data_IF_938003876204
#
_entry.id   IF_938003876204
#
_cell.length_a   1.000
_cell.length_b   1.000
_cell.length_c   1.000
_cell.angle_alpha   90.00
_cell.angle_beta   90.00
_cell.angle_gamma   90.00
#
_symmetry.space_group_name_H-M   'P 1'
#
loop_
_entity.id
_entity.type
_entity.pdbx_description
1 polymer ?
#
# COMPACT_ATOMS: atom_id res chain seq x y z
N UNK A 1 18.37 -10.27 5.60
CA UNK A 1 17.83 -8.65 4.77
C UNK A 1 16.81 -8.59 4.20
N UNK A 2 17.36 -9.57 2.78
CA UNK A 2 16.21 -9.43 1.73
C UNK A 2 14.70 -8.83 2.47
N UNK A 3 14.44 -10.33 3.18
CA UNK A 3 12.98 -10.34 3.20
C UNK A 3 12.46 -9.31 4.76
N UNK A 4 13.74 -9.02 5.43
CA UNK A 4 13.18 -8.02 6.13
C UNK A 4 12.90 -6.87 5.89
N UNK A 5 13.21 -6.71 4.82
CA UNK A 5 13.41 -5.18 4.01
C UNK A 5 12.02 -5.21 3.47
N UNK A 6 11.58 -6.08 2.53
CA UNK A 6 10.71 -6.37 1.99
C UNK A 6 9.44 -6.68 2.71
N UNK A 7 9.12 -7.21 3.92
CA UNK A 7 8.34 -7.65 4.58
C UNK A 7 8.42 -6.88 5.64
N UNK A 8 7.04 -5.71 5.60
CA UNK A 8 7.23 -4.73 6.77
C UNK A 8 5.88 -4.57 7.05
N UNK A 9 5.37 -3.60 7.84
CA UNK A 9 4.36 -3.00 8.64
C UNK A 9 4.02 -1.82 8.08
N UNK A 10 2.91 -1.79 7.53
CA UNK A 10 1.91 -0.63 6.81
C UNK A 10 0.62 -0.11 7.15
N UNK A 11 0.26 0.64 7.18
CA UNK A 11 -0.69 1.47 7.28
C UNK A 11 -1.59 2.15 6.09
N UNK A 12 -3.16 1.84 5.81
CA UNK A 12 -3.37 2.20 4.67
C UNK A 12 -2.93 1.97 3.33
N UNK A 13 -2.89 2.86 1.93
CA UNK A 13 -2.63 2.35 0.99
C UNK A 13 -1.17 3.56 0.59
N UNK A 14 0.15 3.41 0.24
CA UNK A 14 1.04 3.89 -0.05
C UNK A 14 0.70 5.24 -1.31
N UNK A 15 0.32 4.95 -2.22
CA UNK A 15 -0.45 5.42 -3.16
C UNK A 15 -0.96 7.01 -2.78
N UNK A 16 -2.29 7.00 -2.35
CA UNK A 16 -2.87 8.51 -2.01
C UNK A 16 -2.09 9.14 -1.17
N UNK A 17 -1.01 8.20 -0.05
CA UNK A 17 -0.03 9.22 0.61
C UNK A 17 0.80 9.47 0.03
N UNK A 18 1.12 8.92 -1.29
CA UNK A 18 2.40 9.73 -1.74
C UNK A 18 1.75 11.09 -2.51
N UNK A 19 0.56 11.11 -2.99
CA UNK A 19 -0.10 11.96 -3.64
C UNK A 19 -0.01 13.05 -2.89
N UNK A 20 -0.92 12.93 -0.84
CA UNK A 20 -0.99 13.91 -0.09
C UNK A 20 0.49 14.52 0.35
N UNK A 21 1.34 13.69 0.14
CA UNK A 21 3.01 13.83 0.46
C UNK A 21 3.37 15.10 -0.67
N UNK A 22 3.00 15.05 -1.61
CA UNK A 22 3.32 15.90 -2.90
C UNK A 22 2.94 16.98 -2.65
N UNK A 23 1.71 17.14 -2.62
CA UNK A 23 0.36 17.80 -2.08
C UNK A 23 1.57 18.92 -0.84
N UNK A 24 1.23 18.26 0.31
CA UNK A 24 2.04 18.87 1.33
C UNK A 24 3.13 19.62 1.28
N UNK A 25 3.76 19.24 0.08
CA UNK A 25 5.60 19.59 -0.01
C UNK A 25 5.04 20.88 -0.89
N UNK A 26 4.59 20.86 -2.41
CA UNK A 26 4.09 22.13 -2.93
C UNK A 26 3.46 22.70 -2.05
N UNK A 27 2.06 22.99 -1.44
CA UNK A 27 1.59 23.87 0.01
C UNK A 27 2.80 24.62 0.69
N UNK A 28 3.99 23.61 1.05
CA UNK A 28 4.95 24.30 2.17
C UNK A 28 5.78 25.33 1.00
N UNK A 29 6.29 25.23 -0.21
CA UNK A 29 6.93 26.18 -0.55
C UNK A 29 6.09 27.09 -1.77
N UNK A 30 5.18 26.65 -1.49
CA UNK A 30 4.14 28.07 -1.70
C UNK A 30 3.67 28.98 -0.36
N UNK A 31 4.12 28.61 0.30
CA UNK A 31 3.52 29.59 1.63
C UNK A 31 2.62 29.76 2.29
N UNK A 32 1.36 28.98 1.89
CA UNK A 32 -0.02 29.82 2.05
C UNK A 32 -1.10 28.49 1.88
N UNK A 33 -2.22 28.89 2.00
CA UNK A 33 -3.61 27.76 1.46
C UNK A 33 -3.62 27.99 0.17
N UNK A 34 -3.48 26.43 -0.58
CA UNK A 34 -4.05 26.70 -2.21
C UNK A 34 -5.20 27.60 -2.41
N UNK A 35 -5.27 28.06 -3.65
CA UNK A 35 -6.64 28.26 -4.10
C UNK A 35 -7.34 27.54 -5.23
N UNK A 36 -5.97 27.01 -5.63
CA UNK A 36 -6.12 25.82 -6.68
C UNK A 36 -4.57 24.40 -7.00
N UNK A 37 -5.23 23.62 -6.85
CA UNK A 37 -4.38 22.45 -6.96
C UNK A 37 -4.46 21.66 -8.40
N UNK A 38 -3.71 21.42 -9.10
CA UNK A 38 -3.71 20.44 -10.32
C UNK A 38 -2.42 19.11 -9.67
N UNK A 39 -3.14 18.22 -10.16
CA UNK A 39 -1.99 16.94 -9.94
C UNK A 39 -2.84 16.11 -10.84
N UNK A 40 -1.34 16.34 -11.36
CA UNK A 40 -0.67 15.12 -12.62
C UNK A 40 -0.19 14.00 -12.53
N UNK A 41 -0.75 12.78 -12.84
CA UNK A 41 -0.66 11.64 -11.91
C UNK A 41 -0.58 10.28 -13.03
N UNK A 42 0.79 9.66 -13.07
CA UNK A 42 1.10 8.27 -13.69
C UNK A 42 -0.70 7.54 -14.22
N UNK A 43 -0.94 6.59 -14.80
CA UNK A 43 -1.85 5.67 -14.95
C UNK A 43 -1.99 4.71 -13.55
N UNK A 44 -0.46 4.31 -13.31
CA UNK A 44 -0.70 3.39 -12.20
C UNK A 44 -1.18 4.23 -10.70
N UNK A 45 -0.47 5.52 -10.34
CA UNK A 45 -0.59 6.10 -9.24
C UNK A 45 -2.53 6.17 -9.32
N UNK A 46 -2.68 6.93 -10.24
CA UNK A 46 -4.27 7.46 -10.62
C UNK A 46 -5.08 5.83 -10.16
N UNK A 47 -4.93 4.85 -11.13
CA UNK A 47 -5.54 3.61 -11.00
C UNK A 47 -5.70 2.75 -9.29
N UNK A 48 -4.77 3.38 -9.06
CA UNK A 48 -4.28 2.24 -7.57
C UNK A 48 -4.80 3.66 -6.35
N UNK A 49 -4.99 4.43 -6.40
CA UNK A 49 -5.26 5.62 -5.39
C UNK A 49 -7.00 6.09 -5.32
N UNK A 50 -7.26 5.65 -6.81
CA UNK A 50 -8.79 6.26 -6.72
C UNK A 50 -10.19 5.75 -6.28
N UNK A 51 -9.49 4.32 -5.82
CA UNK A 51 -10.55 3.58 -5.29
C UNK A 51 -10.58 3.11 -3.90
N UNK A 52 -9.01 3.57 -3.42
CA UNK A 52 -8.67 3.28 -1.76
C UNK A 52 -9.57 4.22 -0.70
N UNK A 53 -9.89 3.77 0.46
CA UNK A 53 -9.83 4.68 1.50
C UNK A 53 -8.69 4.87 2.08
N UNK A 54 -9.08 6.60 2.68
CA UNK A 54 -7.83 7.03 3.54
C UNK A 54 -8.29 7.15 4.82
N UNK A 55 -6.89 6.63 4.91
CA UNK A 55 -7.30 6.24 6.71
C UNK A 55 -7.82 7.15 7.78
N UNK A 56 -8.71 7.14 8.62
CA UNK A 56 -9.38 8.08 9.48
C UNK A 56 -10.32 8.59 9.09
N UNK A 57 -10.54 8.88 7.79
CA UNK A 57 -11.31 9.98 7.06
C UNK A 57 -12.76 9.04 6.51
N UNK A 58 -12.94 7.87 6.82
CA UNK A 58 -14.33 7.37 6.39
C UNK A 58 -14.31 7.49 4.77
N UNK A 59 -13.60 8.07 4.05
CA UNK A 59 -13.65 8.72 2.85
C UNK A 59 -12.73 7.80 1.45
N UNK A 60 -13.27 7.91 0.53
CA UNK A 60 -12.04 7.31 -0.93
C UNK A 60 -11.58 8.26 -1.27
N UNK A 61 -10.62 7.85 -2.12
CA UNK A 61 -10.30 8.20 -3.00
C UNK A 61 -9.30 9.53 -3.15
N UNK A 62 -8.09 10.13 -3.97
CA UNK A 62 -7.42 11.13 -4.40
C UNK A 62 -7.97 12.45 -3.70
N UNK A 63 -9.45 13.27 -3.74
CA UNK A 63 -10.06 14.57 -3.52
C UNK A 63 -9.62 14.65 -2.06
N UNK A 64 -9.79 13.59 -1.59
CA UNK A 64 -9.60 14.43 0.05
C UNK A 64 -8.35 14.02 0.75
N UNK A 65 -7.31 13.06 0.26
CA UNK A 65 -6.38 12.48 0.60
C UNK A 65 -5.17 14.03 0.33
N UNK A 66 -5.78 14.74 -1.20
CA UNK A 66 -4.80 16.23 -1.92
C UNK A 66 -5.75 17.17 -0.66
N UNK A 67 -7.00 17.39 -0.48
CA UNK A 67 -7.29 18.59 0.62
C UNK A 67 -7.04 18.53 2.10
N UNK A 68 -6.71 17.28 2.14
CA UNK A 68 -5.66 16.90 3.57
C UNK A 68 -4.18 17.55 3.55
N UNK A 69 -3.79 16.92 2.66
CA UNK A 69 -2.60 17.08 2.53
C UNK A 69 -2.14 18.82 2.27
N UNK A 70 -3.21 19.63 1.26
CA UNK A 70 -2.96 20.99 1.52
C UNK A 70 -3.00 21.77 3.22
N UNK A 71 -3.96 21.27 4.02
CA UNK A 71 -4.91 21.91 5.18
C UNK A 71 -3.41 21.32 6.18
N UNK A 72 -3.41 19.93 6.67
CA UNK A 72 -2.86 19.29 7.70
C UNK A 72 -1.43 18.92 7.05
N UNK A 73 -0.89 18.42 5.83
CA UNK A 73 -0.07 17.98 5.61
C UNK A 73 1.54 18.61 5.97
N UNK A 74 2.56 17.79 6.70
CA UNK A 74 3.66 17.79 6.53
C UNK A 74 4.38 16.87 5.88
N UNK A 75 5.57 17.96 5.16
CA UNK A 75 6.29 16.60 4.35
C UNK A 75 7.04 16.08 5.36
N UNK A 76 7.67 16.43 6.30
CA UNK A 76 8.52 15.92 7.02
C UNK A 76 8.36 14.12 7.79
N UNK A 77 6.92 13.99 7.42
CA UNK A 77 6.06 13.02 7.87
C UNK A 77 5.87 11.98 7.42
N UNK A 78 6.53 12.23 5.51
CA UNK A 78 6.82 11.69 4.86
C UNK A 78 5.44 10.21 4.41
N UNK A 79 5.10 8.80 4.24
CA UNK A 79 4.02 8.36 4.03
C UNK A 79 3.09 8.33 5.33
N UNK A 80 3.73 9.07 6.31
CA UNK A 80 2.78 9.53 7.40
C UNK A 80 1.99 10.94 7.74
N UNK A 81 2.21 11.45 6.48
CA UNK A 81 1.65 12.96 6.40
C UNK A 81 0.03 13.36 6.90
N UNK A 82 -0.77 12.70 7.10
CA UNK A 82 -1.95 12.78 7.48
C UNK A 82 -2.20 12.37 8.84
N UNK A 83 -0.68 12.25 9.78
CA UNK A 83 -1.08 11.81 11.13
C UNK A 83 -1.28 12.72 11.92
N UNK A 84 -1.59 13.95 11.78
CA UNK A 84 -2.47 15.00 12.24
C UNK A 84 -3.97 15.06 12.41
N UNK A 85 -4.78 14.08 11.71
CA UNK A 85 -6.22 14.44 11.33
C UNK A 85 -6.53 14.24 12.35
N UNK A 86 -7.92 15.35 12.27
CA UNK A 86 -8.83 15.34 13.43
C UNK A 86 -9.89 15.59 12.77
N UNK A 87 -11.25 15.84 13.23
CA UNK A 87 -12.93 15.41 12.65
C UNK A 87 -12.82 16.81 12.29
N UNK A 88 -12.14 18.14 12.75
CA UNK A 88 -12.45 19.17 12.49
C UNK A 88 -11.20 19.62 10.81
N UNK A 89 -10.30 19.09 11.16
CA UNK A 89 -9.33 19.39 9.53
C UNK A 89 -10.25 18.20 8.85
N UNK A 90 -11.15 17.30 9.01
CA UNK A 90 -11.74 16.19 8.12
C UNK A 90 -13.20 17.22 7.54
N UNK A 91 -13.79 17.57 8.24
CA UNK A 91 -14.76 18.62 7.94
C UNK A 91 -14.45 19.97 6.42
N UNK A 92 -13.65 20.50 7.05
CA UNK A 92 -12.45 21.31 6.57
C UNK A 92 -12.21 20.94 4.80
N UNK A 93 -11.44 19.73 4.88
CA UNK A 93 -11.12 18.44 3.87
C UNK A 93 -12.12 18.70 3.04
N UNK A 94 -13.52 18.17 3.52
CA UNK A 94 -14.82 18.07 2.36
C UNK A 94 -15.52 19.33 2.11
N UNK A 95 -15.02 20.63 2.72
CA UNK A 95 -15.47 22.00 2.48
C UNK A 95 -15.03 22.39 0.84
N UNK A 96 -13.21 22.21 1.12
CA UNK A 96 -12.21 22.21 0.42
C UNK A 96 -12.40 21.44 -1.26
N UNK A 97 -13.04 20.19 -0.86
CA UNK A 97 -13.55 19.63 -1.90
C UNK A 97 -14.46 20.49 -2.95
N UNK A 98 -15.63 20.74 -2.17
CA UNK A 98 -16.49 21.33 -2.18
C UNK A 98 -16.60 22.74 -3.30
N UNK A 99 -15.55 23.39 -2.84
CA UNK A 99 -15.63 24.45 -3.38
C UNK A 99 -14.40 24.36 -4.79
N UNK A 100 -13.71 22.92 -5.53
CA UNK A 100 -13.99 22.46 -6.53
C UNK A 100 -12.62 23.38 -6.79
N UNK A 101 -11.39 23.42 -6.08
CA UNK A 101 -9.93 23.61 -5.69
C UNK A 101 -8.66 22.97 -6.64
N UNK A 102 -9.57 21.05 -6.56
CA UNK A 102 -8.88 20.56 -7.21
C UNK A 102 -9.03 19.83 -8.74
N UNK A 103 -8.23 19.45 -9.63
CA UNK A 103 -8.63 19.18 -10.57
C UNK A 103 -7.38 17.58 -10.45
N UNK A 104 -7.76 16.71 -10.93
CA UNK A 104 -6.82 15.47 -11.03
C UNK A 104 -7.04 15.43 -12.34
N UNK A 105 -5.69 14.98 -13.13
CA UNK A 105 -5.17 14.92 -14.44
C UNK A 105 -4.50 13.45 -15.25
N UNK A 106 -4.73 12.56 -15.98
CA UNK A 106 -3.56 11.77 -16.53
C UNK A 106 -2.47 12.61 -16.79
N UNK A 107 -0.89 12.74 -16.54
CA UNK A 107 0.08 13.38 -16.99
C UNK A 107 0.22 12.33 -17.88
N UNK A 108 0.03 12.42 -19.55
CA UNK A 108 0.72 12.30 -20.82
C UNK A 108 2.45 12.31 -21.00
N UNK A 109 2.85 11.58 -21.99
CA UNK A 109 4.16 11.59 -21.96
C UNK A 109 5.31 11.05 -21.12
N UNK A 110 5.05 10.27 -20.14
CA UNK A 110 5.87 10.06 -19.44
C UNK A 110 5.74 8.35 -19.72
N UNK A 111 7.24 8.27 -18.86
CA UNK A 111 7.31 6.53 -19.34
C UNK A 111 7.39 5.94 -17.22
N UNK A 112 7.31 6.66 -16.67
CA UNK A 112 7.27 6.71 -15.11
C UNK A 112 6.56 5.88 -14.81
N UNK A 113 6.44 4.39 -14.19
CA UNK A 113 5.45 4.13 -13.62
C UNK A 113 4.74 4.63 -12.38
N UNK A 114 5.45 5.36 -11.55
CA UNK A 114 5.47 6.10 -10.55
C UNK A 114 5.67 7.68 -10.36
N UNK A 115 4.35 8.49 -10.74
CA UNK A 115 4.84 9.77 -10.80
C UNK A 115 3.43 11.03 -10.66
N UNK A 116 4.23 11.77 -9.72
CA UNK A 116 2.84 12.34 -8.78
C UNK A 116 3.53 14.20 -8.80
N UNK A 117 3.08 14.90 -10.16
CA UNK A 117 3.25 16.13 -10.10
C UNK A 117 1.99 17.26 -9.29
N UNK A 118 2.34 17.82 -8.80
CA UNK A 118 1.32 18.92 -8.15
C UNK A 118 1.58 19.85 -8.24
N UNK A 119 1.11 21.27 -8.22
CA UNK A 119 0.93 22.61 -8.65
C UNK A 119 -0.13 22.71 -8.08
N UNK A 120 0.24 23.76 -6.94
CA UNK A 120 -0.52 25.05 -6.11
C UNK A 120 -0.19 26.14 -6.54
N UNK A 121 -1.33 26.95 -6.70
CA UNK A 121 -1.05 28.56 -7.12
C UNK A 121 -2.66 28.93 -5.70
N UNK A 122 -1.77 30.46 -5.60
CA UNK A 122 -2.44 31.52 -4.33
C UNK A 122 -1.72 32.79 -4.76
N UNK A 123 -3.00 33.43 -4.71
CA UNK A 123 -2.35 34.91 -4.48
C UNK A 123 -1.17 35.31 -5.73
N UNK A 124 -1.70 34.16 -6.99
CA UNK A 124 -0.29 35.14 -7.87
C UNK A 124 1.04 34.13 -7.92
N UNK A 125 0.90 33.58 -6.72
CA UNK A 125 2.22 32.79 -6.73
C UNK A 125 1.82 31.33 -6.94
N UNK A 126 3.44 30.26 -7.27
CA UNK A 126 2.46 29.26 -7.82
C UNK A 126 4.01 28.47 -7.29
N UNK A 127 3.67 26.85 -7.19
CA UNK A 127 4.55 25.82 -6.62
C UNK A 127 4.34 24.71 -7.22
N UNK A 128 5.21 23.83 -7.43
CA UNK A 128 5.52 22.77 -7.98
C UNK A 128 6.43 21.68 -7.70
N UNK A 129 5.91 20.55 -7.05
CA UNK A 129 6.79 19.37 -6.20
C UNK A 129 6.45 18.22 -7.08
N UNK A 130 7.55 17.61 -7.68
CA UNK A 130 6.95 16.31 -8.44
C UNK A 130 7.97 15.66 -7.67
N UNK A 131 7.16 13.90 -7.22
CA UNK A 131 7.68 12.81 -6.89
C UNK A 131 7.51 12.06 -8.16
N UNK A 132 8.83 11.28 -8.62
CA UNK A 132 9.24 10.22 -8.99
C UNK A 132 10.09 8.58 -8.95
N UNK A 133 9.65 7.79 -9.40
CA UNK A 133 10.80 6.54 -8.98
C UNK A 133 10.01 5.29 -7.46
N UNK A 134 10.29 6.31 -6.61
CA UNK A 134 9.89 5.98 -5.43
C UNK A 134 9.27 6.75 -4.66
N UNK A 135 7.79 6.57 -3.64
CA UNK A 135 6.59 7.07 -3.14
C UNK A 135 6.83 8.49 -2.34
N UNK A 136 8.41 8.45 -2.23
CA UNK A 136 9.08 9.54 -1.17
C UNK A 136 10.44 10.52 -1.50
N UNK A 137 10.55 9.79 -3.09
CA UNK A 137 11.61 10.71 -3.86
C UNK A 137 11.09 12.05 -4.50
N UNK A 138 11.34 12.67 -4.19
CA UNK A 138 11.25 14.28 -4.73
C UNK A 138 12.53 14.33 -6.05
N UNK A 139 12.04 14.81 -7.31
CA UNK A 139 12.77 14.73 -8.27
C UNK A 139 12.68 16.13 -8.85
N UNK A 140 11.89 16.78 -8.43
CA UNK A 140 11.78 17.96 -8.88
C UNK A 140 10.68 19.41 -7.71
N UNK A 141 11.65 20.68 -7.61
CA UNK A 141 10.97 20.91 -6.95
C UNK A 141 11.10 23.06 -7.61
N UNK A 142 10.18 23.56 -7.44
CA UNK A 142 9.83 24.88 -8.35
C UNK A 142 9.17 25.60 -7.34
N UNK A 143 9.38 26.74 -6.93
CA UNK A 143 8.58 28.34 -6.75
C UNK A 143 8.61 29.50 -7.38
N UNK A 144 7.96 29.78 -8.11
CA UNK A 144 7.31 31.09 -9.05
C UNK A 144 8.16 31.18 -10.08
N UNK A 145 8.83 30.56 -10.70
CA UNK A 145 9.64 30.42 -12.03
C UNK A 145 11.41 29.76 -11.87
N UNK A 146 11.80 29.99 -10.17
CA UNK A 146 12.61 29.64 -9.64
C UNK A 146 12.80 28.00 -9.70
N UNK A 147 13.90 27.33 -9.84
CA UNK A 147 13.74 26.01 -9.42
C UNK A 147 15.11 25.62 -8.34
N UNK A 148 14.34 24.83 -7.68
CA UNK A 148 14.70 24.33 -5.84
C UNK A 148 15.45 23.09 -6.15
N UNK A 149 15.24 22.09 -7.15
CA UNK A 149 15.44 20.80 -7.32
C UNK A 149 15.46 19.94 -8.52
N UNK A 150 15.96 20.02 -9.22
CA UNK A 150 15.92 19.40 -10.50
C UNK A 150 16.63 18.07 -10.57
N UNK A 151 15.91 16.87 -10.28
CA UNK A 151 16.51 15.59 -10.73
C UNK A 151 15.71 14.64 -11.76
N UNK A 152 15.05 15.23 -12.54
CA UNK A 152 14.18 14.34 -13.45
C UNK A 152 15.20 13.71 -14.90
N UNK A 153 16.45 14.41 -15.04
CA UNK A 153 17.40 13.70 -15.78
C UNK A 153 17.74 13.07 -15.28
N UNK A 154 18.00 12.85 -14.08
CA UNK A 154 19.35 12.15 -13.26
C UNK A 154 18.30 10.42 -14.09
N UNK A 155 18.83 9.59 -14.50
CA UNK A 155 18.73 8.32 -14.87
C UNK A 155 18.56 8.62 -13.24
N UNK A 156 17.67 7.74 -12.70
CA UNK A 156 17.73 6.56 -11.14
C UNK A 156 18.99 5.90 -11.69
N UNK A 157 20.02 6.34 -11.20
CA UNK A 157 21.48 5.80 -11.05
C UNK A 157 20.65 3.79 -10.45
N UNK A 158 20.91 3.09 -11.28
CA UNK A 158 20.40 2.14 -10.81
C UNK A 158 21.14 1.54 -9.85
N UNK A 159 20.39 2.32 -8.54
CA UNK A 159 20.68 1.85 -6.88
C UNK A 159 21.38 0.76 -7.12
N UNK A 160 22.64 0.58 -6.87
CA UNK A 160 23.87 -0.79 -7.05
C UNK A 160 22.76 -1.72 -6.91
N UNK A 161 21.75 -2.60 -7.27
CA UNK A 161 20.66 -3.82 -6.91
C UNK A 161 21.58 -5.24 -6.44
N UNK A 162 22.85 -4.57 -5.60
CA UNK A 162 23.46 -5.47 -4.68
C UNK A 162 22.51 -6.98 -3.52
N UNK A 163 21.30 -6.47 -4.37
CA UNK A 163 20.22 -7.46 -3.78
C UNK A 163 20.68 -8.79 -4.62
N UNK A 164 20.54 -9.52 -3.73
CA UNK A 164 20.38 -11.44 -4.50
C UNK A 164 19.31 -11.46 -5.16
N UNK A 165 20.05 -11.76 -6.22
CA UNK A 165 18.87 -12.21 -7.41
C UNK A 165 17.87 -13.22 -6.96
N UNK A 166 16.55 -13.57 -6.70
CA UNK A 166 15.97 -14.66 -6.02
C UNK A 166 15.71 -15.50 -7.74
N UNK A 167 15.83 -17.12 -7.12
CA UNK A 167 15.16 -18.33 -8.09
C UNK A 167 14.42 -18.88 -7.24
N UNK A 168 13.48 -19.62 -8.01
CA UNK A 168 12.73 -20.89 -6.70
C UNK A 168 13.90 -21.77 -5.71
N UNK A 169 14.86 -22.60 -6.73
CA UNK A 169 15.80 -23.40 -5.51
C UNK A 169 15.95 -22.73 -4.59
N UNK A 170 16.85 -21.21 -4.89
CA UNK A 170 16.78 -20.27 -3.67
C UNK A 170 16.06 -19.98 -2.55
N UNK A 171 15.29 -19.67 -3.10
CA UNK A 171 13.88 -19.57 -2.17
C UNK A 171 12.90 -20.48 -1.26
N UNK A 172 13.41 -21.69 -2.33
CA UNK A 172 13.10 -23.51 -1.35
C UNK A 172 13.90 -23.73 -0.48
N UNK A 173 15.28 -23.68 -0.70
CA UNK A 173 16.62 -24.02 -0.21
C UNK A 173 16.73 -23.08 1.32
N UNK A 174 16.81 -21.96 1.55
CA UNK A 174 16.39 -20.92 1.88
C UNK A 174 15.16 -21.10 3.39
N UNK A 175 13.79 -21.15 2.46
CA UNK A 175 12.92 -21.84 3.82
C UNK A 175 13.17 -22.88 4.44
N UNK A 176 13.75 -23.69 3.86
CA UNK A 176 13.86 -25.54 4.55
C UNK A 176 15.00 -25.52 5.24
N UNK A 177 16.00 -24.78 4.85
CA UNK A 177 17.50 -24.92 5.30
C UNK A 177 18.15 -23.82 6.61
N UNK A 178 17.40 -22.96 6.54
CA UNK A 178 17.47 -21.89 7.68
C UNK A 178 16.78 -22.09 9.13
N UNK A 179 17.63 -21.79 10.00
CA UNK A 179 17.39 -21.82 11.26
C UNK A 179 15.73 -21.37 11.63
N UNK A 180 15.09 -22.13 12.64
CA UNK A 180 13.54 -21.62 12.85
C UNK A 180 13.82 -20.41 13.57
N UNK A 181 15.16 -20.18 14.01
CA UNK A 181 14.93 -18.81 14.84
C UNK A 181 15.21 -17.65 13.96
N UNK A 182 15.87 -17.77 13.65
CA UNK A 182 15.95 -16.55 12.28
C UNK A 182 15.28 -16.32 11.06
N UNK A 183 13.78 -17.47 11.29
CA UNK A 183 12.40 -17.67 10.30
C UNK A 183 11.37 -16.47 11.28
N UNK A 184 11.61 -16.93 12.49
CA UNK A 184 10.52 -16.72 13.29
C UNK A 184 10.04 -15.12 13.28
N UNK A 185 10.41 -14.26 13.00
CA UNK A 185 10.12 -12.76 12.59
C UNK A 185 8.52 -12.75 11.87
N UNK A 186 8.78 -14.30 10.50
CA UNK A 186 7.64 -14.26 9.67
C UNK A 186 6.43 -14.10 10.51
N UNK A 187 6.09 -15.16 11.37
CA UNK A 187 5.09 -14.85 12.49
C UNK A 187 4.15 -13.25 12.39
N UNK A 188 5.00 -12.32 12.62
CA UNK A 188 4.43 -11.09 12.95
C UNK A 188 3.42 -11.07 11.67
N UNK A 189 3.84 -11.68 10.38
CA UNK A 189 2.91 -11.51 9.40
C UNK A 189 1.35 -12.14 9.57
N UNK A 190 1.50 -13.16 10.30
CA UNK A 190 0.13 -13.40 10.79
C UNK A 190 -0.74 -12.77 11.54
N UNK A 191 -0.08 -12.38 13.00
CA UNK A 191 -0.40 -11.51 14.22
C UNK A 191 -0.74 -9.77 13.46
N UNK A 192 -0.49 -9.30 12.98
CA UNK A 192 -1.07 -7.85 12.15
C UNK A 192 -1.92 -8.31 11.35
N UNK A 193 -1.62 -9.18 10.49
CA UNK A 193 -2.58 -9.75 9.11
C UNK A 193 -4.06 -10.47 9.63
N UNK A 194 -4.49 -11.09 10.52
CA UNK A 194 -5.37 -11.32 11.43
C UNK A 194 -5.91 -10.07 12.31
N UNK A 195 -5.10 -9.68 12.96
CA UNK A 195 -5.62 -8.40 13.65
C UNK A 195 -6.79 -8.11 12.68
N UNK A 196 -6.10 -7.36 11.87
CA UNK A 196 -7.20 -6.30 11.03
C UNK A 196 -8.04 -7.06 10.50
N UNK A 197 -8.19 -8.41 9.93
CA UNK A 197 -9.39 -9.59 9.70
C UNK A 197 -10.24 -9.09 11.04
N UNK A 198 -9.58 -9.78 11.90
CA UNK A 198 -11.02 -9.68 12.94
C UNK A 198 -11.21 -8.01 13.00
N UNK A 199 -10.63 -6.89 13.35
CA UNK A 199 -11.54 -5.78 13.50
C UNK A 199 -12.70 -5.56 12.00
N UNK A 200 -12.03 -6.25 10.94
CA UNK A 200 -13.33 -5.84 9.91
C UNK A 200 -14.63 -6.84 10.26
N UNK A 201 -14.39 -7.71 11.22
CA UNK A 201 -15.53 -8.34 11.67
C UNK A 201 -17.02 -7.39 12.86
N UNK A 202 -15.69 -6.48 13.22
CA UNK A 202 -16.62 -5.13 13.87
C UNK A 202 -16.95 -4.28 13.53
N UNK A 203 -16.44 -3.52 12.26
CA UNK A 203 -16.81 -2.86 11.34
C UNK A 203 -17.47 -2.55 10.22
N UNK A 204 -17.97 -2.30 9.20
CA UNK A 204 -18.74 -2.14 7.97
C UNK A 204 -17.60 -1.36 7.04
N UNK A 205 -16.42 -2.48 6.72
CA UNK A 205 -15.36 -1.22 5.47
C UNK A 205 -15.41 -2.16 4.33
N UNK A 206 -15.17 -0.97 3.33
CA UNK A 206 -15.15 -1.68 1.69
C UNK A 206 -16.67 -2.19 1.32
N UNK A 207 -16.52 -3.39 0.53
CA UNK A 207 -17.57 -4.51 0.54
C UNK A 207 -18.04 -5.49 0.85
N UNK A 208 -17.35 -5.13 2.43
CA UNK A 208 -17.91 -6.40 3.70
C UNK A 208 -18.06 -7.90 3.43
N UNK A 209 -17.00 -8.10 2.14
CA UNK A 209 -16.71 -9.24 1.24
C UNK A 209 -16.23 -10.70 2.23
N UNK A 210 -15.80 -10.35 3.43
CA UNK A 210 -15.53 -11.74 4.26
C UNK A 210 -16.35 -11.50 5.21
N UNK A 211 -16.88 -10.08 5.50
CA UNK A 211 -18.51 -10.69 6.47
C UNK A 211 -19.47 -11.84 5.89
N UNK A 212 -19.84 -11.33 4.55
CA UNK A 212 -20.57 -11.72 3.57
C UNK A 212 -20.40 -13.06 3.29
N UNK A 213 -19.28 -13.53 3.51
CA UNK A 213 -18.97 -15.10 2.96
C UNK A 213 -18.70 -15.54 4.11
N UNK A 214 -18.78 -15.45 5.66
CA UNK A 214 -18.66 -15.71 6.59
C UNK A 214 -20.16 -15.83 7.49
N UNK A 215 -21.46 -15.75 6.35
CA UNK A 215 -22.88 -15.62 7.00
C UNK A 215 -23.34 -16.96 7.04
N UNK A 216 -24.26 -17.51 8.07
CA UNK A 216 -24.74 -18.75 7.75
C UNK A 216 -25.19 -19.02 6.20
N UNK A 217 -25.84 -17.85 5.56
CA UNK A 217 -26.81 -18.42 4.36
C UNK A 217 -25.33 -18.88 3.23
N UNK A 218 -24.28 -17.93 3.49
CA UNK A 218 -23.44 -17.76 2.43
C UNK A 218 -22.59 -19.10 2.74
N UNK A 219 -22.82 -19.82 4.02
CA UNK A 219 -22.12 -21.34 4.02
C UNK A 219 -22.80 -22.36 3.11
N UNK A 220 -24.15 -22.03 2.47
CA UNK A 220 -25.01 -23.14 1.52
C UNK A 220 -24.77 -22.75 0.21
N UNK A 221 -24.05 -21.55 -0.18
CA UNK A 221 -23.36 -21.71 -1.52
C UNK A 221 -22.06 -22.34 -1.16
N UNK A 222 -21.15 -21.79 -0.23
CA UNK A 222 -19.70 -21.68 -0.46
C UNK A 222 -19.26 -22.59 0.26
N UNK A 223 -20.12 -23.67 1.07
CA UNK A 223 -20.21 -24.22 2.22
C UNK A 223 -18.82 -24.11 3.73
N UNK A 224 -19.08 -24.99 4.38
CA UNK A 224 -18.08 -24.06 5.96
C UNK A 224 -17.01 -25.27 5.89
N UNK A 225 -15.81 -24.72 5.15
CA UNK A 225 -14.47 -25.28 4.85
C UNK A 225 -13.51 -24.04 4.48
N UNK A 226 -12.59 -24.77 4.70
CA UNK A 226 -11.26 -24.29 4.76
C UNK A 226 -11.08 -23.30 3.62
N UNK A 227 -11.64 -23.31 2.36
CA UNK A 227 -11.74 -22.50 1.29
C UNK A 227 -12.35 -21.47 1.60
N UNK A 228 -14.17 -21.95 1.96
CA UNK A 228 -14.58 -20.25 2.63
C UNK A 228 -13.68 -19.47 3.67
N UNK A 229 -12.96 -19.86 4.82
CA UNK A 229 -12.83 -19.43 5.67
C UNK A 229 -11.36 -18.45 5.47
N UNK A 230 -10.30 -19.22 4.29
CA UNK A 230 -8.96 -18.76 3.85
C UNK A 230 -10.05 -17.33 3.18
N UNK A 231 -10.80 -17.97 2.17
CA UNK A 231 -11.38 -16.33 1.49
C UNK A 231 -12.08 -14.96 2.62
N UNK A 232 -12.95 -15.80 3.61
CA UNK A 232 -13.41 -15.19 4.41
C UNK A 232 -12.57 -14.16 5.30
N UNK A 233 -11.32 -15.06 5.73
CA UNK A 233 -9.78 -13.86 6.56
C UNK A 233 -9.35 -12.90 5.97
N UNK A 234 -8.82 -13.71 4.81
CA UNK A 234 -8.29 -13.20 4.17
C UNK A 234 -8.78 -11.49 2.85
N UNK A 235 -9.96 -12.19 2.48
CA UNK A 235 -11.03 -10.72 2.09
C UNK A 235 -11.20 -9.87 2.83
N UNK A 236 -11.33 -9.83 4.80
CA UNK A 236 -11.81 -9.06 5.51
C UNK A 236 -10.74 -8.15 5.68
N UNK A 237 -9.81 -8.99 5.86
CA UNK A 237 -8.35 -7.86 6.23
C UNK A 237 -8.10 -6.87 5.02
N UNK A 238 -8.31 -7.67 3.81
CA UNK A 238 -8.27 -6.21 2.46
C UNK A 238 -9.43 -5.27 2.79
N UNK A 239 -10.77 -5.71 2.73
CA UNK A 239 -11.75 -5.47 3.45
C UNK A 239 -11.64 -3.90 4.12
N UNK A 240 -10.65 -3.74 5.38
CA UNK A 240 -10.34 -2.77 6.46
C UNK A 240 -9.47 -2.26 5.51
N UNK A 241 -8.58 -2.64 5.58
CA UNK A 241 -7.23 -1.83 4.54
C UNK A 241 -7.82 -1.05 3.63
N UNK A 242 -8.54 -1.61 2.66
CA UNK A 242 -8.77 -0.51 1.77
C UNK A 242 -10.17 0.25 2.03
N UNK A 243 -10.87 -0.13 2.95
CA UNK A 243 -11.68 0.73 4.12
C UNK A 243 -11.22 1.69 4.47
N UNK A 244 -10.06 2.01 4.83
CA UNK A 244 -9.32 3.26 5.50
C UNK A 244 -9.26 2.94 7.21
N UNK A 245 -9.07 1.47 7.50
CA UNK A 245 -9.09 0.91 8.96
C UNK A 245 -7.66 1.49 9.50
N UNK A 246 -7.20 2.38 10.49
CA UNK A 246 -5.98 2.70 11.27
C UNK A 246 -5.50 1.52 12.15
N UNK A 247 -5.23 0.85 11.66
CA UNK A 247 -4.47 -0.82 11.57
C UNK A 247 -3.59 -0.91 10.35
N UNK A 248 -2.14 -1.37 10.82
CA UNK A 248 -1.49 -1.90 10.54
C UNK A 248 -1.05 -3.20 9.54
N UNK A 249 -1.19 -3.83 8.35
CA UNK A 249 -1.14 -4.86 8.06
C UNK A 249 0.67 -4.79 7.89
N UNK A 250 1.03 -5.96 7.35
CA UNK A 250 2.22 -6.49 7.15
C UNK A 250 2.27 -6.35 5.72
N UNK A 251 2.72 -5.96 5.33
CA UNK A 251 2.81 -5.73 3.40
C UNK A 251 4.28 -6.78 3.22
N UNK A 252 3.96 -7.05 1.56
CA UNK A 252 5.25 -7.40 0.99
C UNK A 252 5.55 -6.45 -0.51
N UNK A 253 6.85 -6.12 -0.69
CA UNK A 253 7.17 -5.48 -1.85
C UNK A 253 5.99 -4.08 -2.14
N UNK A 254 6.27 -3.07 -0.81
CA UNK A 254 5.02 -2.11 -0.75
C UNK A 254 3.96 -2.35 -0.90
N UNK A 255 3.17 -3.44 -1.05
CA UNK A 255 2.02 -3.63 -0.88
C UNK A 255 1.12 -4.46 0.45
N UNK A 256 0.27 -3.44 0.96
CA UNK A 256 -0.40 -4.59 2.14
C UNK A 256 -1.01 -5.46 1.37
N UNK A 257 -1.97 -5.49 0.54
CA UNK A 257 -2.58 -6.36 0.15
C UNK A 257 -1.74 -7.68 -0.27
N UNK A 258 -0.65 -7.57 -1.16
CA UNK A 258 0.08 -8.66 -1.44
C UNK A 258 0.77 -9.05 0.02
N UNK A 259 0.97 -8.35 1.17
CA UNK A 259 1.32 -9.34 2.54
C UNK A 259 0.25 -10.04 2.94
N UNK A 260 -1.17 -8.94 3.01
CA UNK A 260 -2.51 -10.10 3.28
C UNK A 260 -2.27 -11.70 2.72
N UNK A 261 -2.56 -11.27 1.19
CA UNK A 261 -2.36 -12.56 0.40
C UNK A 261 -1.52 -13.32 0.52
N UNK A 262 0.06 -12.90 0.60
CA UNK A 262 0.59 -14.14 1.25
C UNK A 262 0.47 -14.70 2.30
N UNK A 263 0.35 -14.44 3.48
CA UNK A 263 -0.50 -14.84 4.57
C UNK A 263 -1.00 -15.06 4.54
N UNK A 264 -2.48 -15.13 5.17
CA UNK A 264 -3.32 -15.17 5.51
C UNK A 264 -4.06 -16.54 4.96
N UNK A 265 -4.50 -16.94 4.01
CA UNK A 265 -4.07 -18.17 3.01
C UNK A 265 -3.54 -19.23 3.45
N UNK A 266 -2.35 -19.22 4.09
CA UNK A 266 -1.06 -19.95 4.16
C UNK A 266 -1.78 -20.52 5.89
N UNK A 267 -1.86 -18.93 6.50
CA UNK A 267 -2.01 -19.10 8.29
C UNK A 267 -3.40 -19.75 8.70
N UNK A 268 -4.38 -19.29 7.54
CA UNK A 268 -5.56 -20.24 8.04
C UNK A 268 -5.58 -21.58 7.66
N UNK A 269 -4.91 -21.96 6.34
CA UNK A 269 -4.59 -23.21 6.23
C UNK A 269 -3.87 -24.21 7.56
N UNK A 270 -2.79 -23.57 7.67
CA UNK A 270 -1.99 -24.32 8.79
C UNK A 270 -2.84 -24.14 10.28
N UNK A 271 -3.82 -23.30 10.10
CA UNK A 271 -4.62 -23.52 11.68
C UNK A 271 -5.61 -24.59 11.46
N UNK A 272 -6.09 -24.68 10.69
CA UNK A 272 -7.50 -25.65 9.90
C UNK A 272 -7.21 -27.42 10.00
N UNK A 273 -5.55 -27.40 9.43
CA UNK A 273 -4.51 -28.56 8.98
C UNK A 273 -3.79 -28.78 10.66
N UNK A 274 -3.97 -28.18 11.76
CA UNK A 274 -3.14 -28.37 12.50
C UNK A 274 -1.32 -28.86 12.63
N UNK A 275 -1.17 -27.71 11.73
CA UNK A 275 0.56 -27.85 11.43
C UNK A 275 0.94 -27.11 12.67
N UNK A 276 1.91 -27.53 12.55
CA UNK A 276 3.14 -26.98 13.88
C UNK A 276 4.06 -25.64 13.49
N UNK A 277 4.00 -24.86 14.62
CA UNK A 277 4.35 -23.67 13.79
C UNK A 277 5.36 -23.66 13.07
N UNK A 278 6.55 -24.47 13.18
CA UNK A 278 7.67 -24.82 12.69
C UNK A 278 7.32 -24.36 11.21
N UNK A 279 6.51 -25.81 11.09
CA UNK A 279 5.91 -25.63 9.80
C UNK A 279 4.91 -24.68 8.95
N UNK A 280 4.55 -23.92 10.12
CA UNK A 280 4.04 -22.62 9.12
C UNK A 280 4.96 -21.32 9.07
N UNK A 281 6.31 -21.06 9.90
CA UNK A 281 7.63 -20.49 9.75
C UNK A 281 7.89 -20.69 8.17
N UNK A 282 8.29 -21.63 7.66
CA UNK A 282 9.03 -22.28 6.66
C UNK A 282 7.71 -22.07 5.63
N UNK A 283 6.61 -22.31 5.65
CA UNK A 283 5.43 -21.90 4.61
C UNK A 283 5.18 -20.63 4.42
N UNK A 284 5.28 -20.09 5.21
CA UNK A 284 5.66 -18.43 5.15
C UNK A 284 6.36 -17.89 4.55
N UNK A 285 7.89 -18.01 4.96
CA UNK A 285 9.00 -17.72 4.62
C UNK A 285 8.78 -18.26 3.15
N UNK A 286 8.61 -19.34 2.55
CA UNK A 286 8.08 -20.02 1.48
C UNK A 286 7.21 -18.55 0.47
N UNK A 287 6.28 -18.58 0.92
CA UNK A 287 5.27 -17.91 0.10
C UNK A 287 5.97 -16.78 0.17
N UNK A 288 6.33 -15.64 0.97
CA UNK A 288 6.86 -14.38 1.06
C UNK A 288 7.67 -13.94 -0.07
N UNK A 289 8.90 -15.01 0.22
CA UNK A 289 10.23 -15.47 -0.83
C UNK A 289 9.46 -15.43 -2.27
N UNK A 290 8.73 -16.00 -2.51
CA UNK A 290 8.26 -15.97 -3.59
C UNK A 290 7.93 -15.36 -4.28
N UNK A 291 6.70 -14.13 -3.65
CA UNK A 291 6.07 -13.22 -3.97
C UNK A 291 7.47 -12.25 -4.18
N UNK A 292 8.24 -11.71 -3.31
CA UNK A 292 9.42 -11.27 -3.67
C UNK A 292 10.12 -11.45 -5.37
N UNK A 293 10.22 -12.71 -5.18
CA UNK A 293 10.70 -13.05 -6.61
C UNK A 293 10.55 -12.95 -7.71
N UNK A 294 8.96 -13.01 -7.52
CA UNK A 294 7.99 -12.47 -8.68
C UNK A 294 8.26 -11.12 -9.41
N UNK A 295 7.96 -10.32 -8.14
CA UNK A 295 8.54 -8.42 -7.85
C UNK A 295 9.80 -8.50 -8.68
N UNK A 296 10.45 -8.94 -8.44
CA UNK A 296 11.62 -8.66 -9.00
C UNK A 296 11.83 -8.88 -10.36
N UNK A 297 11.09 -9.65 -10.70
CA UNK A 297 11.05 -9.70 -12.40
C UNK A 297 10.03 -8.76 -12.73
N UNK A 298 8.71 -8.42 -12.27
CA UNK A 298 8.14 -7.19 -12.76
C UNK A 298 8.45 -5.72 -12.29
N UNK A 299 9.03 -5.50 -11.29
CA UNK A 299 9.25 -4.01 -10.81
C UNK A 299 8.54 -3.83 -9.76
N UNK A 300 8.74 -2.93 -8.82
CA UNK A 300 8.02 -2.44 -8.04
C UNK A 300 6.78 -1.81 -8.11
N UNK A 301 6.33 -1.28 -9.11
CA UNK A 301 5.08 -0.66 -9.85
C UNK A 301 4.77 -1.56 -10.84
N UNK A 302 3.94 -2.55 -10.82
CA UNK A 302 3.27 -3.53 -11.98
C UNK A 302 1.65 -2.96 -11.76
N UNK A 303 1.01 -3.02 -13.47
CA UNK A 303 0.23 -3.37 -13.62
C UNK A 303 -0.36 -4.45 -13.40
N UNK A 304 0.35 -5.85 -12.70
CA UNK A 304 -0.25 -7.03 -12.32
C UNK A 304 -0.98 -6.90 -10.65
N UNK A 305 -2.16 -6.81 -10.48
CA UNK A 305 -2.43 -7.22 -9.20
C UNK A 305 -1.58 -8.31 -8.90
N UNK A 306 -1.24 -6.85 -7.57
CA UNK A 306 -0.30 -7.88 -6.26
C UNK A 306 -0.79 -8.96 -5.43
N UNK A 307 -2.41 -8.95 -5.34
CA UNK A 307 -2.83 -10.42 -5.10
C UNK A 307 -2.85 -11.51 -6.15
N UNK A 308 -1.98 -11.74 -7.27
CA UNK A 308 -2.14 -12.50 -7.97
C UNK A 308 -0.80 -13.13 -7.88
N UNK A 309 0.31 -12.06 -7.65
CA UNK A 309 1.48 -12.46 -6.99
C UNK A 309 1.28 -13.08 -5.83
N UNK A 310 0.87 -13.16 -5.02
CA UNK A 310 1.23 -13.07 -3.66
C UNK A 310 0.16 -14.70 -3.39
N UNK A 311 -0.98 -14.97 -3.89
CA UNK A 311 -1.45 -16.18 -4.29
C UNK A 311 -0.53 -17.20 -4.95
N UNK A 312 0.50 -16.66 -6.08
CA UNK A 312 1.37 -18.05 -6.27
C UNK A 312 1.90 -18.47 -4.79
N UNK A 313 2.60 -17.25 -4.39
CA UNK A 313 3.33 -17.66 -3.36
C UNK A 313 2.83 -18.51 -2.29
N UNK A 314 1.33 -17.72 -1.92
CA UNK A 314 0.39 -18.85 -1.03
C UNK A 314 0.36 -19.87 -1.37
N UNK A 315 -0.38 -20.27 -2.56
CA UNK A 315 -0.13 -21.61 -3.02
C UNK A 315 1.30 -22.54 -2.64
N UNK A 316 2.06 -22.33 -3.01
CA UNK A 316 3.59 -22.23 -2.69
C UNK A 316 3.73 -22.77 -1.19
N UNK A 317 3.47 -21.92 -0.55
CA UNK A 317 3.37 -22.36 1.10
C UNK A 317 2.61 -23.38 1.15
N UNK A 318 0.65 -23.41 0.60
CA UNK A 318 0.17 -24.39 1.57
C UNK A 318 0.36 -25.72 0.56
N UNK A 319 1.39 -25.45 -0.35
CA UNK A 319 1.38 -26.86 -1.22
C UNK A 319 2.73 -27.91 -0.57
N UNK A 320 3.34 -26.72 0.48
CA UNK A 320 4.48 -27.36 1.42
C UNK A 320 3.83 -28.07 2.86
N UNK A 321 2.48 -26.99 3.04
CA UNK A 321 2.04 -28.41 4.37
C UNK A 321 0.92 -29.05 3.58
#
# INVERSE_FOLDING_TARGET
ALINREVVPAVGCTEPMCVSLCVARATELLGCRPEKITASLSANILKNAMGVGIPGTGMIGLPIAIALGAIIGKSEYQLEVLKDLTPETLAEGKQYIDAEHISIQLKSGITEKLYVEITCEADGHKATATIATAHTHFVYLEKDGEVLLDERHHKAGEAENNDIRLNMRLVYDFAMTTPEDDLRFILKTRDYNFRIAEESKKHNYGHCLGKTIDRPLSHGIFGNSIFSHIISKTASACDARMGGAMIPVMSNSGSGNQGICATNPVAVYAEENENTEEELIRALTLSHLTAIYIKQNLGKLSALCGCVVASIGSSCGITYL
#
